data_IF_243263997607
#
_entry.id   IF_243263997607
#
_cell.length_a   1.000
_cell.length_b   1.000
_cell.length_c   1.000
_cell.angle_alpha   90.00
_cell.angle_beta   90.00
_cell.angle_gamma   90.00
#
_symmetry.space_group_name_H-M   'P 1'
#
loop_
_entity.id
_entity.type
_entity.pdbx_description
1 polymer ?
#
# COMPACT_ATOMS: atom_id res chain seq x y z
N UNK A 1 -7.03 17.71 -17.94
CA UNK A 1 -6.55 16.10 -17.15
C UNK A 1 -6.40 16.26 -15.86
N UNK A 2 -7.52 16.15 -14.96
CA UNK A 2 -7.35 16.24 -13.80
C UNK A 2 -6.12 15.00 -13.34
N UNK A 3 -5.36 16.34 -12.52
CA UNK A 3 -4.28 15.53 -11.91
C UNK A 3 -5.16 14.98 -10.41
N UNK A 4 -5.15 13.77 -10.54
CA UNK A 4 -5.60 12.66 -9.64
C UNK A 4 -4.48 13.12 -8.33
N UNK A 5 -4.99 13.65 -7.10
CA UNK A 5 -4.12 13.96 -6.21
C UNK A 5 -3.49 13.14 -5.38
N UNK A 6 -2.40 12.45 -4.81
CA UNK A 6 -2.27 11.71 -4.13
C UNK A 6 -2.56 11.31 -2.69
N UNK A 7 -3.23 10.14 -2.73
CA UNK A 7 -4.11 9.61 -1.59
C UNK A 7 -3.15 9.56 -0.62
N UNK A 8 -3.25 9.96 0.56
CA UNK A 8 -2.64 10.44 2.23
C UNK A 8 -3.43 8.66 2.63
N UNK A 9 -2.53 8.05 3.07
CA UNK A 9 -3.38 7.54 4.20
C UNK A 9 -2.32 7.28 5.44
N UNK A 10 -3.77 6.73 6.57
CA UNK A 10 -3.31 6.52 8.28
C UNK A 10 -2.06 5.85 8.61
N UNK A 11 -1.36 6.38 9.78
CA UNK A 11 -0.11 5.98 10.03
C UNK A 11 -0.34 4.29 10.46
N UNK A 12 -2.03 4.30 10.94
CA UNK A 12 -2.00 2.64 10.97
C UNK A 12 -2.47 2.01 9.74
N UNK A 13 -2.74 2.57 9.07
CA UNK A 13 -3.08 1.88 7.98
C UNK A 13 -0.93 1.30 7.23
N UNK A 14 -0.63 2.47 7.05
CA UNK A 14 1.27 2.55 6.54
C UNK A 14 1.24 1.16 8.01
N UNK A 15 1.45 1.39 9.24
CA UNK A 15 1.77 -0.17 9.71
C UNK A 15 1.55 -1.09 9.63
N UNK A 16 0.21 -1.33 9.14
CA UNK A 16 -0.58 -2.81 8.76
C UNK A 16 0.35 -3.50 7.56
N UNK A 17 -0.01 -2.67 6.43
CA UNK A 17 0.84 -2.46 5.13
C UNK A 17 2.50 -3.29 5.52
N UNK A 18 3.46 -2.11 6.38
CA UNK A 18 4.83 -2.51 6.51
C UNK A 18 4.39 -4.00 7.21
N UNK A 19 3.90 -3.98 8.22
CA UNK A 19 4.03 -5.40 8.95
C UNK A 19 3.93 -6.77 7.78
N UNK A 20 3.08 -6.78 6.60
CA UNK A 20 2.37 -7.59 5.79
C UNK A 20 3.89 -7.44 4.75
N UNK A 21 4.34 -6.30 4.95
CA UNK A 21 5.74 -6.61 3.61
C UNK A 21 6.92 -7.31 4.23
N UNK A 22 7.00 -6.79 5.55
CA UNK A 22 8.24 -7.51 6.16
C UNK A 22 7.81 -8.85 6.61
N UNK A 23 7.16 -10.13 6.46
CA UNK A 23 6.24 -11.08 6.19
C UNK A 23 6.77 -11.77 5.27
N UNK A 24 6.80 -11.31 4.35
CA UNK A 24 7.11 -12.12 3.21
C UNK A 24 6.95 -12.89 2.28
N UNK A 25 5.31 -12.96 2.94
CA UNK A 25 4.33 -14.06 2.25
C UNK A 25 3.98 -13.71 0.55
N UNK A 26 3.52 -12.28 0.57
CA UNK A 26 3.09 -11.50 -0.62
C UNK A 26 4.20 -10.68 -1.61
N UNK A 27 3.74 -10.82 -2.83
CA UNK A 27 4.88 -10.11 -3.47
C UNK A 27 4.12 -8.62 -3.34
N UNK A 28 5.10 -7.73 -3.67
CA UNK A 28 4.95 -6.18 -4.06
C UNK A 28 3.46 -5.91 -4.48
N UNK A 29 2.96 -6.39 -5.76
CA UNK A 29 2.11 -6.43 -6.94
C UNK A 29 0.69 -6.91 -5.84
N UNK A 30 0.82 -8.31 -5.11
CA UNK A 30 -0.01 -8.92 -4.46
C UNK A 30 -0.80 -7.57 -3.06
N UNK A 31 0.20 -7.35 -2.51
CA UNK A 31 -0.03 -6.55 -1.20
C UNK A 31 -1.11 -5.12 -1.75
N UNK A 32 -0.24 -4.59 -3.36
CA UNK A 32 -0.53 -3.03 -3.82
C UNK A 32 -2.28 -3.46 -4.04
N UNK A 33 -2.33 -4.89 -4.64
CA UNK A 33 -3.72 -5.19 -4.82
C UNK A 33 -4.76 -5.48 -3.49
N UNK A 34 -4.38 -6.07 -2.24
CA UNK A 34 -5.08 -6.50 -1.14
C UNK A 34 -5.25 -4.82 -0.35
N UNK A 35 -4.22 -3.80 -0.48
CA UNK A 35 -4.14 -2.60 0.39
C UNK A 35 -4.78 -1.32 -0.95
N UNK A 36 -5.00 -2.19 -2.23
CA UNK A 36 -5.45 -0.46 -2.90
C UNK A 36 -4.05 0.98 -2.88
N UNK A 37 -3.05 -0.12 -3.15
CA UNK A 37 -2.15 0.93 -2.62
C UNK A 37 -1.12 0.98 -4.03
N UNK A 38 -0.43 2.13 -3.99
CA UNK A 38 0.22 2.08 -5.67
C UNK A 38 1.58 1.91 -5.24
N UNK A 39 1.94 0.15 -6.08
CA UNK A 39 3.77 0.26 -5.55
C UNK A 39 4.93 0.98 -5.77
N UNK A 40 4.65 2.37 -5.44
CA UNK A 40 5.36 3.50 -6.07
C UNK A 40 5.20 4.95 -5.57
#
# INVERSE_FOLDING_TARGET
MTKKSRRTHSPAFKAKVALAAVKGDKTLAELAQLFDVHPN
#
